data_IF_546268742865
#
_entry.id   IF_546268742865
#
_cell.length_a   1.000
_cell.length_b   1.000
_cell.length_c   1.000
_cell.angle_alpha   90.00
_cell.angle_beta   90.00
_cell.angle_gamma   90.00
#
_symmetry.space_group_name_H-M   'P 1'
#
loop_
_entity.id
_entity.type
_entity.pdbx_description
1 polymer ?
#
# COMPACT_ATOMS: atom_id res chain seq x y z
N UNK A 1 36.12 32.71 -7.15
CA UNK A 1 37.15 33.56 -5.59
C UNK A 1 36.58 33.28 -4.28
N UNK A 2 35.41 34.62 -4.05
CA UNK A 2 34.74 34.33 -2.82
C UNK A 2 34.37 32.80 -2.53
N UNK A 3 33.62 31.94 -3.45
CA UNK A 3 33.35 31.17 -3.39
C UNK A 3 33.77 29.56 -2.77
N UNK A 4 35.51 29.71 -3.60
CA UNK A 4 36.20 29.19 -3.91
C UNK A 4 36.83 29.00 -2.48
N UNK A 5 37.07 30.36 -1.60
CA UNK A 5 37.42 30.76 -0.39
C UNK A 5 36.59 30.10 0.63
N UNK A 6 35.42 30.62 0.87
CA UNK A 6 34.16 29.67 1.41
C UNK A 6 34.52 28.09 1.29
N UNK A 7 34.34 27.19 0.18
CA UNK A 7 34.79 26.11 0.18
C UNK A 7 35.87 25.52 1.07
N UNK A 8 37.32 26.43 0.81
CA UNK A 8 38.48 26.06 1.77
C UNK A 8 38.30 25.81 3.04
N UNK A 9 37.41 27.40 3.57
CA UNK A 9 37.21 27.15 4.88
C UNK A 9 36.25 26.12 5.61
N UNK A 10 35.47 25.69 4.85
CA UNK A 10 34.43 24.45 5.48
C UNK A 10 35.38 23.52 5.20
N UNK A 11 36.19 22.98 4.55
CA UNK A 11 36.94 21.67 4.52
C UNK A 11 37.87 21.68 5.84
N UNK A 12 38.34 23.12 5.87
CA UNK A 12 38.96 23.33 7.37
C UNK A 12 38.52 23.09 8.61
N UNK A 13 37.60 23.59 8.55
CA UNK A 13 36.44 23.13 9.95
C UNK A 13 35.95 22.05 9.96
N UNK A 14 36.21 20.66 9.18
CA UNK A 14 35.58 19.32 9.12
C UNK A 14 36.63 19.03 9.95
N UNK A 15 38.29 19.38 9.64
CA UNK A 15 39.55 18.60 9.69
C UNK A 15 39.31 18.90 11.71
N UNK A 16 39.05 20.12 12.31
CA UNK A 16 38.81 20.76 13.31
C UNK A 16 37.66 19.89 13.82
N UNK A 17 36.83 19.02 13.02
CA UNK A 17 35.36 18.55 14.27
C UNK A 17 34.32 19.00 13.78
N UNK A 18 34.09 20.09 12.90
CA UNK A 18 33.17 20.81 13.03
C UNK A 18 32.43 20.23 11.80
N UNK A 19 31.49 18.77 12.05
CA UNK A 19 30.88 18.50 10.72
C UNK A 19 29.58 19.27 10.32
N UNK A 20 29.49 19.85 9.25
CA UNK A 20 28.35 20.41 8.15
C UNK A 20 27.07 19.27 8.54
N UNK A 21 27.33 18.05 8.40
CA UNK A 21 26.41 17.08 7.51
C UNK A 21 25.65 16.55 9.01
N UNK A 22 26.21 17.19 10.37
CA UNK A 22 25.38 16.58 11.68
C UNK A 22 24.61 17.79 12.39
N UNK A 23 24.21 18.49 11.44
CA UNK A 23 23.35 19.30 11.47
C UNK A 23 21.51 19.14 10.74
N UNK A 24 20.56 18.94 10.99
CA UNK A 24 19.09 18.65 10.50
C UNK A 24 18.86 19.91 9.76
N UNK A 25 19.24 21.22 10.39
CA UNK A 25 19.01 22.26 10.07
C UNK A 25 19.69 22.96 8.97
N UNK A 26 19.83 23.10 7.48
CA UNK A 26 20.80 23.31 6.52
C UNK A 26 21.69 24.81 6.85
N UNK A 27 20.98 25.46 7.44
CA UNK A 27 21.01 27.22 7.95
C UNK A 27 22.58 27.52 8.95
N UNK A 28 22.57 26.59 10.08
CA UNK A 28 23.20 26.78 10.94
C UNK A 28 23.16 25.58 11.99
N UNK A 29 24.65 25.59 12.24
CA UNK A 29 25.07 24.75 13.31
C UNK A 29 25.74 25.01 14.09
N UNK A 30 24.56 24.34 15.76
CA UNK A 30 24.81 24.92 17.22
C UNK A 30 26.15 23.72 17.71
N UNK A 31 27.18 24.25 18.13
CA UNK A 31 28.20 23.39 18.86
C UNK A 31 28.43 24.55 19.81
N UNK A 32 29.36 23.54 20.97
CA UNK A 32 29.85 24.08 22.34
C UNK A 32 31.26 25.13 21.84
N UNK A 33 30.53 26.02 22.61
CA UNK A 33 32.09 27.60 22.18
C UNK A 33 33.24 27.13 23.02
N UNK A 34 34.24 27.17 22.37
CA UNK A 34 35.43 27.27 23.10
C UNK A 34 36.62 28.44 23.26
N UNK A 35 35.36 29.76 22.42
CA UNK A 35 36.58 30.41 21.72
C UNK A 35 36.73 31.39 23.23
N UNK A 36 36.21 31.46 24.49
CA UNK A 36 36.84 31.70 25.77
C UNK A 36 36.15 31.39 26.76
N UNK A 37 36.71 31.15 27.97
CA UNK A 37 37.29 30.38 28.97
C UNK A 37 36.18 30.18 30.14
N UNK A 38 35.14 31.39 29.56
CA UNK A 38 34.00 31.80 30.22
C UNK A 38 32.80 30.66 29.61
N UNK A 39 33.10 30.56 28.49
CA UNK A 39 31.90 29.49 27.47
C UNK A 39 32.77 28.41 27.31
N UNK A 40 33.85 27.85 27.91
CA UNK A 40 34.66 26.55 28.28
C UNK A 40 33.65 26.10 29.32
N UNK A 41 33.88 27.03 30.68
CA UNK A 41 33.02 26.16 31.52
C UNK A 41 31.31 26.62 32.10
N UNK A 42 30.51 26.81 30.86
CA UNK A 42 29.44 27.28 30.55
C UNK A 42 28.91 25.89 29.96
N UNK A 43 29.53 25.05 29.20
CA UNK A 43 29.67 24.19 28.69
C UNK A 43 28.21 23.81 27.75
N UNK A 44 27.97 25.35 27.27
CA UNK A 44 25.96 25.74 26.89
C UNK A 44 26.62 25.57 24.84
N UNK A 45 25.67 25.16 24.16
CA UNK A 45 25.81 24.94 22.85
C UNK A 45 25.40 26.67 22.39
N UNK A 46 26.50 27.51 22.86
CA UNK A 46 25.97 28.93 22.26
C UNK A 46 26.77 29.21 21.02
N UNK A 47 27.90 28.38 20.04
CA UNK A 47 28.27 29.23 19.15
C UNK A 47 27.79 28.36 18.19
N UNK A 48 26.70 29.27 17.22
CA UNK A 48 26.37 29.35 15.63
C UNK A 48 27.10 29.32 14.40
N UNK A 49 26.66 28.52 13.73
CA UNK A 49 27.89 28.40 12.23
C UNK A 49 26.85 28.53 10.98
N UNK A 50 27.21 29.29 10.46
CA UNK A 50 25.83 29.86 9.23
C UNK A 50 27.48 28.97 8.36
N UNK A 51 27.05 27.96 7.24
CA UNK A 51 27.89 27.39 6.32
C UNK A 51 27.55 28.47 5.11
N UNK A 52 26.24 28.90 4.39
CA UNK A 52 25.92 29.41 4.17
C UNK A 52 26.19 30.71 3.93
N UNK A 53 26.10 31.53 4.38
CA UNK A 53 26.06 32.80 4.96
C UNK A 53 27.99 33.15 4.93
N UNK A 54 28.42 32.05 5.48
CA UNK A 54 30.21 32.06 5.90
C UNK A 54 30.63 33.08 7.10
N UNK A 55 29.41 32.88 7.97
CA UNK A 55 29.72 33.97 9.33
C UNK A 55 29.06 32.90 10.58
N UNK A 56 29.75 33.19 11.55
CA UNK A 56 29.71 32.76 12.64
C UNK A 56 29.05 33.18 13.98
N UNK A 57 27.98 33.45 15.04
CA UNK A 57 27.54 34.28 15.82
C UNK A 57 27.99 33.53 16.64
N UNK A 58 28.34 33.88 18.48
CA UNK A 58 28.32 33.23 19.37
C UNK A 58 27.16 34.18 20.51
N UNK A 59 26.23 33.17 21.08
CA UNK A 59 25.64 34.23 21.65
C UNK A 59 25.85 34.51 23.07
N UNK A 60 26.46 33.45 23.84
CA UNK A 60 27.32 33.50 25.30
C UNK A 60 28.32 34.98 25.36
N UNK A 61 29.43 35.08 24.48
CA UNK A 61 30.26 35.70 23.87
C UNK A 61 30.22 36.88 23.38
N UNK A 62 29.24 37.09 22.67
CA UNK A 62 28.63 38.08 21.45
C UNK A 62 29.58 37.92 20.19
N UNK A 63 30.82 37.63 20.08
CA UNK A 63 31.40 37.44 19.00
C UNK A 63 31.12 37.34 17.88
N UNK A 64 30.86 37.83 16.87
CA UNK A 64 30.53 37.45 15.34
C UNK A 64 31.76 38.26 14.68
N UNK A 65 31.00 36.73 13.26
CA UNK A 65 32.90 37.56 12.35
C UNK A 65 32.59 36.14 11.21
N UNK A 66 33.81 36.18 10.19
CA UNK A 66 33.67 35.45 9.21
C UNK A 66 34.21 34.00 9.45
N UNK A 67 33.84 32.79 8.72
CA UNK A 67 34.69 31.60 9.02
C UNK A 67 36.04 31.58 9.22
N UNK A 68 36.84 32.28 8.60
CA UNK A 68 38.24 32.63 8.49
C UNK A 68 39.06 32.82 9.89
N UNK A 69 37.99 33.92 10.78
CA UNK A 69 38.27 34.03 11.72
C UNK A 69 38.10 33.45 12.78
N UNK A 70 36.84 32.31 12.95
CA UNK A 70 36.72 31.15 13.81
C UNK A 70 37.42 30.20 13.78
N UNK A 71 38.33 29.84 12.28
CA UNK A 71 39.49 28.99 12.18
C UNK A 71 40.41 29.26 12.93
N UNK A 72 40.73 30.97 13.02
CA UNK A 72 41.79 31.43 13.78
C UNK A 72 41.87 30.96 14.98
N UNK A 73 40.48 31.52 15.98
CA UNK A 73 40.19 31.34 16.92
C UNK A 73 40.40 29.87 17.48
N UNK A 74 39.55 28.69 16.51
CA UNK A 74 39.50 27.54 17.57
C UNK A 74 41.13 26.90 16.76
N UNK A 75 41.93 27.37 15.93
CA UNK A 75 43.48 26.87 16.23
C UNK A 75 43.99 27.25 17.29
N UNK A 76 43.57 28.92 17.59
CA UNK A 76 43.92 29.28 19.05
C UNK A 76 43.91 28.76 20.12
N UNK A 77 42.16 28.27 20.94
CA UNK A 77 41.93 28.20 21.62
C UNK A 77 41.63 26.75 22.14
N UNK A 78 42.80 25.76 21.26
CA UNK A 78 42.69 24.52 21.34
C UNK A 78 41.17 23.39 21.44
N UNK A 79 40.75 22.31 20.19
CA UNK A 79 39.66 21.96 19.64
C UNK A 79 39.04 21.32 20.28
N UNK A 80 37.70 21.79 21.39
CA UNK A 80 37.15 20.64 21.97
C UNK A 80 36.69 18.88 20.95
N UNK A 81 37.20 17.86 21.24
CA UNK A 81 36.54 16.76 20.77
C UNK A 81 35.41 16.37 21.62
N UNK A 82 34.51 17.00 20.97
CA UNK A 82 32.72 16.09 21.12
C UNK A 82 32.01 17.27 20.97
N UNK A 83 31.42 16.98 19.26
CA UNK A 83 30.44 17.47 18.99
C UNK A 83 29.23 16.59 19.28
N UNK A 84 28.62 16.67 20.60
CA UNK A 84 27.14 15.80 21.37
C UNK A 84 26.05 16.87 20.38
N UNK A 85 25.64 16.37 19.13
CA UNK A 85 24.46 16.36 18.74
C UNK A 85 23.37 16.46 19.64
N UNK A 86 22.75 17.88 20.00
CA UNK A 86 21.41 17.44 20.94
C UNK A 86 20.27 17.82 20.03
N UNK A 87 19.38 16.64 19.33
CA UNK A 87 17.93 17.00 18.55
C UNK A 87 17.19 18.16 19.49
N UNK A 88 16.60 19.18 18.70
CA UNK A 88 16.34 20.02 19.17
C UNK A 88 14.73 19.85 19.82
N UNK A 89 14.62 19.76 21.03
CA UNK A 89 12.96 19.71 21.36
C UNK A 89 13.06 21.00 20.85
N UNK A 90 11.54 20.63 20.50
CA UNK A 90 10.41 21.64 19.62
C UNK A 90 10.22 22.61 20.40
N UNK A 91 10.55 23.58 20.02
CA UNK A 91 10.28 25.22 20.27
C UNK A 91 9.86 26.08 19.12
N UNK A 92 8.42 26.62 19.69
CA UNK A 92 7.37 27.59 18.86
C UNK A 92 8.55 28.31 18.03
N UNK A 93 9.20 28.52 17.01
CA UNK A 93 10.05 29.78 16.26
C UNK A 93 8.61 30.94 16.21
N UNK A 94 8.52 31.59 17.40
CA UNK A 94 7.52 32.99 17.21
C UNK A 94 8.76 33.78 15.93
N UNK A 95 7.73 33.99 14.81
CA UNK A 95 8.13 34.49 13.33
C UNK A 95 9.17 36.07 14.29
N UNK A 96 10.20 36.08 13.45
CA UNK A 96 11.33 36.85 13.41
C UNK A 96 10.27 38.18 12.48
N UNK A 97 9.87 39.27 12.70
CA UNK A 97 10.08 40.67 12.31
C UNK A 97 11.07 41.05 11.13
N UNK A 98 10.94 41.25 9.98
CA UNK A 98 11.71 41.55 9.26
C UNK A 98 12.40 42.44 9.19
N UNK A 99 13.68 42.66 9.85
CA UNK A 99 14.34 44.08 10.07
C UNK A 99 15.40 44.06 9.06
N UNK A 100 15.20 45.18 7.83
CA UNK A 100 16.00 45.68 6.85
C UNK A 100 16.22 47.18 7.02
N UNK A 101 17.39 47.49 7.29
CA UNK A 101 18.25 49.05 6.93
C UNK A 101 18.07 50.22 8.12
N UNK A 102 18.98 50.35 8.15
CA UNK A 102 20.01 51.56 8.60
C UNK A 102 21.14 51.81 7.43
N UNK A 103 21.37 53.27 7.32
CA UNK A 103 21.24 54.28 7.32
C UNK A 103 21.03 55.57 6.18
N UNK A 104 20.61 56.68 6.57
CA UNK A 104 21.14 57.82 5.25
C UNK A 104 20.53 58.42 4.25
N UNK A 105 19.23 58.98 4.57
CA UNK A 105 18.58 60.54 3.80
C UNK A 105 17.91 61.17 4.59
N UNK A 106 17.55 62.68 5.33
CA UNK A 106 16.88 62.69 5.57
C UNK A 106 15.66 63.76 4.78
N UNK A 107 14.48 63.15 4.40
CA UNK A 107 13.47 63.58 3.17
C UNK A 107 13.12 64.98 4.22
N UNK A 108 13.34 66.56 3.58
CA UNK A 108 12.87 67.54 3.66
C UNK A 108 11.20 67.06 3.39
N UNK A 109 10.13 66.78 4.22
CA UNK A 109 8.60 66.36 3.99
C UNK A 109 7.98 67.75 3.92
N UNK A 110 7.49 68.01 2.64
CA UNK A 110 6.72 69.19 2.55
C UNK A 110 4.92 68.28 2.77
N UNK A 111 4.16 69.01 3.69
CA UNK A 111 2.47 68.61 4.00
C UNK A 111 2.02 68.20 2.88
N UNK A 112 1.34 67.22 2.72
CA UNK A 112 0.52 66.95 1.64
C UNK A 112 -0.79 67.59 1.79
N UNK A 113 -1.12 68.42 1.06
CA UNK A 113 -2.57 69.05 0.75
C UNK A 113 -3.51 67.75 0.90
N UNK A 114 -4.88 68.32 2.00
CA UNK A 114 -6.00 67.53 1.94
C UNK A 114 -6.50 66.92 0.88
N UNK A 115 -5.98 67.17 -0.53
CA UNK A 115 -6.84 66.66 -1.82
C UNK A 115 -6.34 65.63 -2.06
N UNK A 116 -4.91 65.33 -1.90
CA UNK A 116 -4.31 63.98 -2.12
C UNK A 116 -4.29 62.74 -1.62
N UNK A 117 -5.25 62.80 -0.27
CA UNK A 117 -5.78 61.79 -0.13
C UNK A 117 -6.55 60.46 -0.74
N UNK A 118 -6.02 59.94 -1.45
CA UNK A 118 -6.60 58.50 -1.94
C UNK A 118 -6.46 57.79 -1.15
N UNK A 119 -8.11 56.98 -1.29
CA UNK A 119 -8.54 56.24 -0.34
C UNK A 119 -7.78 54.89 -0.15
N UNK A 120 -7.61 54.04 0.78
CA UNK A 120 -6.90 52.94 0.59
C UNK A 120 -7.86 52.54 -0.29
N UNK A 121 -7.54 50.85 -1.33
CA UNK A 121 -8.37 50.28 -1.59
C UNK A 121 -9.28 49.49 -0.62
N UNK A 122 -10.69 49.40 -0.47
CA UNK A 122 -11.58 48.44 0.25
C UNK A 122 -11.03 46.72 0.74
N UNK A 123 -10.49 46.56 1.56
CA UNK A 123 -10.42 45.25 1.70
C UNK A 123 -10.96 44.31 0.63
N UNK A 124 -10.04 43.61 0.15
CA UNK A 124 -10.82 42.43 -0.52
C UNK A 124 -11.71 41.70 0.53
N UNK A 125 -12.71 41.12 -0.14
CA UNK A 125 -14.62 40.84 0.80
C UNK A 125 -13.43 39.35 1.57
N UNK A 126 -13.68 38.71 2.05
CA UNK A 126 -13.36 38.09 3.21
C UNK A 126 -13.91 36.47 2.50
N UNK A 127 -12.62 35.75 2.19
CA UNK A 127 -13.16 34.81 1.29
C UNK A 127 -14.32 33.59 1.96
N UNK A 128 -15.15 32.89 1.16
CA UNK A 128 -16.56 32.38 1.88
C UNK A 128 -16.09 31.23 2.57
N UNK A 129 -16.65 31.50 3.84
CA UNK A 129 -16.37 30.27 4.74
C UNK A 129 -16.63 28.99 3.84
N UNK A 130 -15.96 28.26 3.86
CA UNK A 130 -15.88 26.80 3.20
C UNK A 130 -16.99 26.05 4.00
N UNK A 131 -18.08 25.93 3.72
CA UNK A 131 -19.06 25.31 4.42
C UNK A 131 -18.45 23.83 4.96
N UNK A 132 -19.39 23.51 6.33
CA UNK A 132 -19.29 22.39 6.77
C UNK A 132 -19.61 21.17 5.47
N UNK A 133 -20.20 21.48 5.04
CA UNK A 133 -20.88 20.29 4.17
C UNK A 133 -19.74 19.83 3.11
N UNK A 134 -18.86 20.80 2.26
CA UNK A 134 -17.79 20.72 1.88
C UNK A 134 -16.52 19.72 2.60
N UNK A 135 -17.00 20.20 3.59
CA UNK A 135 -15.72 19.48 4.34
C UNK A 135 -16.32 18.04 4.78
N UNK A 136 -17.71 17.70 4.79
CA UNK A 136 -17.84 16.54 5.40
C UNK A 136 -17.62 15.58 3.71
N UNK A 137 -18.40 16.19 2.08
CA UNK A 137 -17.66 15.44 1.31
C UNK A 137 -16.62 15.28 0.77
N UNK A 138 -15.95 16.21 1.05
CA UNK A 138 -14.05 16.01 0.72
C UNK A 138 -13.80 14.86 2.06
N UNK A 139 -14.43 14.67 3.23
CA UNK A 139 -13.75 13.61 4.51
C UNK A 139 -14.31 12.26 3.72
N UNK A 140 -15.64 11.97 3.40
CA UNK A 140 -16.42 11.07 2.82
C UNK A 140 -15.08 10.11 1.56
N UNK A 141 -15.37 11.37 0.84
CA UNK A 141 -14.63 11.14 -0.22
C UNK A 141 -12.82 10.52 -0.11
N UNK A 142 -12.38 11.05 0.80
CA UNK A 142 -10.79 10.56 1.43
C UNK A 142 -11.16 9.28 1.70
N UNK A 143 -11.94 9.37 2.92
CA UNK A 143 -12.01 7.77 3.47
C UNK A 143 -12.40 6.64 2.75
N UNK A 144 -13.09 6.58 1.46
CA UNK A 144 -13.25 5.81 0.27
C UNK A 144 -12.25 5.61 -0.63
N UNK A 145 -11.54 6.86 -1.03
CA UNK A 145 -10.08 6.54 -1.78
C UNK A 145 -9.52 6.13 -0.87
N UNK A 146 -8.85 6.11 0.53
CA UNK A 146 -7.96 5.94 1.67
C UNK A 146 -8.63 4.16 1.71
N UNK A 147 -9.85 3.37 2.03
CA UNK A 147 -10.21 2.54 2.32
C UNK A 147 -10.33 1.62 0.93
N UNK A 148 -10.36 2.19 -0.38
CA UNK A 148 -10.61 1.27 -1.67
C UNK A 148 -8.83 1.04 -2.02
N UNK A 149 -7.78 2.07 -1.43
CA UNK A 149 -6.82 1.94 -1.90
C UNK A 149 -6.04 1.22 -0.89
N UNK A 150 -5.99 0.68 0.84
CA UNK A 150 -5.56 0.20 1.70
C UNK A 150 -5.88 -1.35 0.90
N UNK A 151 -7.78 -1.67 0.56
CA UNK A 151 -7.94 -2.42 0.34
C UNK A 151 -6.99 -3.33 -0.97
N UNK A 152 -6.94 -2.52 -1.97
CA UNK A 152 -6.05 -2.82 -3.22
C UNK A 152 -4.48 -3.60 -2.81
N UNK A 153 -4.03 -2.55 -1.44
CA UNK A 153 -2.67 -3.14 -1.00
C UNK A 153 -2.85 -4.27 -0.40
N UNK A 154 -3.64 -4.28 0.48
CA UNK A 154 -3.61 -5.87 0.90
C UNK A 154 -4.19 -7.39 -0.19
N UNK A 155 -5.05 -6.62 -1.25
CA UNK A 155 -5.12 -7.68 -2.35
C UNK A 155 -4.00 -7.81 -2.99
N UNK A 156 -2.79 -6.75 -3.46
CA UNK A 156 -2.12 -6.90 -4.01
C UNK A 156 -1.00 -7.54 -3.28
N UNK A 157 -0.75 -7.41 -1.61
CA UNK A 157 0.24 -7.80 -1.22
C UNK A 157 0.24 -9.77 -0.86
N UNK A 158 -1.42 -9.78 -0.59
CA UNK A 158 -1.66 -11.42 -0.85
C UNK A 158 -1.58 -12.53 -2.23
N UNK A 159 -1.55 -11.18 -3.45
CA UNK A 159 -1.62 -12.32 -4.24
C UNK A 159 -0.14 -12.29 -4.47
N UNK A 160 0.61 -10.99 -4.06
CA UNK A 160 2.18 -11.35 -4.71
C UNK A 160 2.65 -12.68 -3.66
N UNK A 161 2.27 -12.49 -2.43
CA UNK A 161 2.77 -14.09 -1.09
C UNK A 161 2.41 -15.23 -1.61
N UNK A 162 0.94 -15.26 -2.46
CA UNK A 162 0.93 -16.54 -2.87
C UNK A 162 1.39 -16.92 -3.76
N UNK A 163 1.90 -15.98 -5.35
CA UNK A 163 2.66 -16.27 -6.36
C UNK A 163 4.12 -16.50 -5.94
N UNK A 164 4.70 -15.21 -5.09
CA UNK A 164 6.43 -15.92 -4.54
C UNK A 164 6.36 -17.08 -3.93
N UNK A 165 5.62 -17.78 -2.84
CA UNK A 165 5.50 -19.02 -2.15
C UNK A 165 5.55 -19.99 -2.76
N UNK A 166 4.18 -19.94 -4.18
CA UNK A 166 4.48 -20.86 -4.77
C UNK A 166 5.40 -21.41 -5.62
N UNK A 167 6.49 -20.29 -6.12
CA UNK A 167 7.31 -20.25 -6.77
C UNK A 167 8.22 -21.28 -5.88
N UNK A 168 8.65 -21.52 -5.14
CA UNK A 168 10.02 -22.23 -4.19
C UNK A 168 8.83 -23.44 -4.02
N UNK A 169 9.85 -24.78 -3.77
CA UNK A 169 9.00 -26.21 -3.33
C UNK A 169 9.14 -26.30 -1.96
N UNK A 170 10.58 -25.41 -1.34
CA UNK A 170 10.74 -25.71 -0.10
C UNK A 170 10.00 -24.91 1.10
N UNK A 171 9.16 -25.83 1.94
CA UNK A 171 7.94 -24.65 2.62
C UNK A 171 8.65 -23.80 3.35
N UNK A 172 10.11 -23.68 4.25
CA UNK A 172 10.77 -22.82 5.11
C UNK A 172 11.06 -21.45 4.04
N UNK A 173 11.23 -21.59 2.40
CA UNK A 173 11.62 -20.84 1.66
C UNK A 173 10.76 -20.24 0.85
N UNK A 174 9.66 -21.00 1.21
CA UNK A 174 8.38 -20.24 0.24
C UNK A 174 7.41 -19.15 1.30
N UNK A 175 7.91 -19.79 2.37
CA UNK A 175 7.35 -18.30 3.64
C UNK A 175 7.94 -17.25 3.51
N UNK A 176 9.29 -17.03 3.40
CA UNK A 176 10.39 -16.36 3.33
C UNK A 176 10.17 -15.42 2.01
N UNK A 177 10.23 -16.04 0.59
CA UNK A 177 9.90 -15.17 -0.81
C UNK A 177 8.36 -14.74 -0.42
N UNK A 178 7.02 -15.99 0.38
CA UNK A 178 6.04 -14.92 0.25
C UNK A 178 5.99 -13.82 0.41
N UNK A 179 6.80 -13.71 1.72
CA UNK A 179 7.10 -12.26 2.62
C UNK A 179 7.67 -11.27 1.49
N UNK A 180 8.91 -11.80 0.82
CA UNK A 180 9.65 -10.51 0.25
C UNK A 180 8.85 -10.22 -0.38
N UNK A 181 7.68 -10.70 -1.53
CA UNK A 181 6.48 -9.77 -2.46
C UNK A 181 5.62 -9.43 -1.67
N UNK A 182 4.80 -9.72 -0.28
CA UNK A 182 4.13 -8.54 0.57
C UNK A 182 5.56 -7.16 0.76
N UNK A 183 6.68 -7.57 0.96
CA UNK A 183 7.03 -6.45 1.32
C UNK A 183 7.61 -5.60 0.09
N UNK A 184 7.42 -5.94 -1.22
CA UNK A 184 7.63 -5.38 -2.31
C UNK A 184 6.64 -4.53 -2.49
N UNK A 185 5.59 -5.03 -2.59
CA UNK A 185 4.13 -3.97 -2.26
C UNK A 185 4.25 -2.89 -1.50
N UNK A 186 4.58 -3.23 -0.38
CA UNK A 186 5.01 -2.13 0.66
C UNK A 186 5.52 -1.00 0.59
N UNK A 187 6.89 -1.24 -0.32
CA UNK A 187 7.68 -0.58 -0.50
C UNK A 187 7.03 0.48 -1.91
N UNK A 188 6.51 -0.06 -2.49
CA UNK A 188 5.82 0.63 -3.88
C UNK A 188 5.07 1.34 -3.34
N UNK A 189 3.75 1.21 -2.42
CA UNK A 189 2.82 2.12 -1.59
C UNK A 189 3.74 2.77 -0.56
N UNK A 190 4.42 2.47 0.10
CA UNK A 190 5.07 3.39 0.43
C UNK A 190 6.55 4.60 -0.22
N UNK A 191 7.04 3.89 -1.26
CA UNK A 191 7.87 5.16 -1.86
C UNK A 191 6.85 6.07 -2.69
N UNK A 192 5.48 5.73 -3.55
CA UNK A 192 4.44 6.58 -4.13
C UNK A 192 3.81 7.68 -2.79
N UNK A 193 3.69 7.44 -1.50
CA UNK A 193 3.42 8.26 -0.42
C UNK A 193 4.37 9.33 -0.05
N UNK A 194 5.73 8.66 -0.13
CA UNK A 194 6.83 9.56 0.02
C UNK A 194 7.42 10.64 -0.79
N UNK A 195 7.18 10.19 -2.78
CA UNK A 195 7.55 10.76 -3.82
C UNK A 195 5.99 12.13 -3.58
N UNK A 196 5.33 11.63 -3.02
CA UNK A 196 4.23 12.81 -2.98
C UNK A 196 4.48 13.56 -2.37
N UNK A 197 4.77 13.23 -0.94
CA UNK A 197 5.09 14.01 0.18
C UNK A 197 6.33 14.93 -0.02
N UNK A 198 7.52 14.74 -0.93
CA UNK A 198 8.94 15.19 -1.14
C UNK A 198 8.53 16.39 -2.25
N UNK A 199 7.27 15.96 -3.46
CA UNK A 199 7.38 16.89 -4.40
C UNK A 199 6.31 18.03 -3.45
N UNK A 200 5.42 17.75 -2.82
CA UNK A 200 4.65 18.73 -2.25
C UNK A 200 5.78 19.74 -1.43
N UNK A 201 6.66 19.46 -0.88
CA UNK A 201 7.40 20.24 -0.09
C UNK A 201 8.76 20.46 -1.05
N UNK A 202 8.57 21.10 -2.27
CA UNK A 202 9.80 21.34 -3.04
C UNK A 202 10.98 20.41 -3.02
N UNK A 203 10.88 19.15 -2.25
CA UNK A 203 11.81 18.35 -2.37
C UNK A 203 12.17 17.57 -3.14
N UNK A 204 12.37 18.18 -5.03
CA UNK A 204 12.90 16.86 -5.63
C UNK A 204 13.46 16.11 -5.85
N UNK A 205 14.74 16.05 -5.76
CA UNK A 205 15.84 15.04 -5.33
C UNK A 205 15.63 14.23 -4.11
N UNK A 206 14.85 14.03 -3.28
CA UNK A 206 14.34 13.22 -2.42
C UNK A 206 13.21 12.38 -2.67
N UNK A 207 12.57 13.41 -3.88
CA UNK A 207 11.00 12.56 -4.37
C UNK A 207 11.77 11.88 -5.33
N UNK A 208 12.47 12.07 -6.08
CA UNK A 208 12.64 11.56 -7.43
C UNK A 208 13.94 9.93 -6.86
N UNK A 209 14.09 9.87 -5.51
CA UNK A 209 14.68 8.68 -5.16
C UNK A 209 13.73 7.77 -4.60
N UNK A 210 12.48 8.35 -3.82
CA UNK A 210 11.47 8.15 -3.39
C UNK A 210 11.04 7.12 -4.78
N UNK A 211 10.66 8.17 -5.89
CA UNK A 211 9.96 6.99 -6.94
C UNK A 211 10.65 5.97 -7.37
N UNK A 212 12.06 6.05 -7.34
CA UNK A 212 13.34 4.61 -8.00
C UNK A 212 12.36 3.60 -6.95
N UNK A 213 12.33 3.74 -5.48
CA UNK A 213 12.11 2.83 -4.69
C UNK A 213 10.89 2.20 -5.19
N UNK A 214 9.65 3.08 -5.68
CA UNK A 214 8.31 2.46 -5.84
C UNK A 214 7.86 2.02 -6.74
N UNK A 215 8.80 2.31 -8.35
CA UNK A 215 9.06 1.86 -9.38
C UNK A 215 9.46 0.30 -9.08
N UNK A 216 10.71 0.15 -8.59
CA UNK A 216 11.12 -1.10 -8.37
C UNK A 216 10.06 -1.89 -7.90
N UNK A 217 9.40 -1.27 -6.31
CA UNK A 217 8.33 -2.14 -5.75
C UNK A 217 7.35 -2.92 -6.53
N UNK A 218 6.68 -1.69 -7.50
CA UNK A 218 5.58 -1.83 -8.35
C UNK A 218 6.00 -2.68 -9.62
N UNK A 219 7.24 -2.50 -9.91
CA UNK A 219 7.31 -3.60 -10.99
C UNK A 219 7.55 -5.50 -10.14
N UNK A 220 8.00 -5.14 -8.65
CA UNK A 220 8.27 -6.84 -8.53
C UNK A 220 6.47 -7.36 -8.30
N UNK A 221 5.81 -5.91 -7.65
CA UNK A 221 4.59 -6.12 -7.19
C UNK A 221 3.58 -6.56 -8.67
N UNK A 222 3.37 -6.16 -9.62
CA UNK A 222 2.98 -6.27 -10.60
C UNK A 222 3.30 -7.65 -10.95
N UNK A 223 4.49 -7.86 -11.33
CA UNK A 223 4.97 -9.38 -11.64
C UNK A 223 4.37 -11.04 -10.95
N UNK A 224 4.50 -10.24 -9.44
CA UNK A 224 4.08 -11.73 -8.66
C UNK A 224 2.59 -11.63 -8.80
N UNK A 225 1.71 -10.32 -8.97
CA UNK A 225 0.44 -10.55 -9.41
C UNK A 225 -0.43 -11.04 -11.05
N UNK A 226 0.38 -10.91 -11.63
CA UNK A 226 0.63 -11.67 -13.00
C UNK A 226 0.84 -13.10 -12.74
N UNK A 227 1.66 -13.26 -11.80
CA UNK A 227 2.10 -14.82 -11.92
C UNK A 227 1.06 -15.72 -10.93
N UNK A 228 0.10 -14.75 -9.90
CA UNK A 228 -0.61 -15.53 -9.21
C UNK A 228 -2.02 -15.65 -10.48
N UNK A 229 -2.32 -14.37 -10.99
CA UNK A 229 -3.33 -15.06 -12.30
C UNK A 229 -3.25 -15.89 -13.22
N UNK A 230 -1.89 -15.71 -13.77
CA UNK A 230 -1.53 -17.13 -14.25
C UNK A 230 -1.73 -18.22 -13.98
N UNK A 231 -1.30 -18.50 -13.07
CA UNK A 231 -1.12 -19.99 -12.32
C UNK A 231 -2.61 -20.37 -11.27
N UNK A 232 -3.86 -19.23 -11.38
CA UNK A 232 -4.89 -19.17 -11.00
C UNK A 232 -5.81 -19.77 -12.49
N UNK A 233 -5.62 -19.31 -13.67
CA UNK A 233 -5.95 -19.43 -14.95
C UNK A 233 -5.50 -21.10 -15.41
N UNK A 234 -4.35 -21.16 -14.72
CA UNK A 234 -3.75 -22.75 -15.01
C UNK A 234 -4.72 -23.81 -14.41
N UNK A 235 -4.96 -23.47 -13.00
CA UNK A 235 -5.31 -24.26 -12.47
C UNK A 235 -7.47 -24.42 -12.86
N UNK A 236 -7.41 -23.36 -13.20
CA UNK A 236 -8.96 -23.52 -13.52
C UNK A 236 -9.41 -24.30 -14.75
N UNK A 237 -8.17 -23.94 -16.07
CA UNK A 237 -8.48 -24.77 -17.03
C UNK A 237 -8.13 -26.17 -16.75
N UNK A 238 -7.33 -26.64 -15.69
CA UNK A 238 -6.72 -28.29 -15.20
C UNK A 238 -8.25 -28.39 -14.63
N UNK A 239 -8.87 -27.92 -14.10
CA UNK A 239 -9.88 -28.31 -13.22
C UNK A 239 -11.18 -28.42 -14.24
N UNK A 240 -11.13 -27.68 -15.56
CA UNK A 240 -12.02 -27.50 -16.45
C UNK A 240 -11.72 -29.15 -17.50
N UNK A 241 -10.61 -29.24 -17.96
CA UNK A 241 -10.04 -30.80 -18.60
C UNK A 241 -10.20 -31.39 -17.65
N UNK A 242 -10.09 -31.77 -16.16
CA UNK A 242 -10.58 -33.12 -15.53
C UNK A 242 -11.79 -33.27 -15.14
N UNK A 243 -12.34 -32.31 -14.82
CA UNK A 243 -14.11 -32.32 -15.37
C UNK A 243 -14.60 -32.83 -16.61
N UNK A 244 -14.35 -32.10 -18.07
CA UNK A 244 -14.51 -32.68 -18.76
C UNK A 244 -14.24 -34.42 -19.26
N UNK A 245 -12.97 -35.05 -18.56
CA UNK A 245 -12.49 -36.23 -18.99
C UNK A 245 -13.17 -37.09 -17.99
N UNK A 246 -14.32 -36.62 -16.64
CA UNK A 246 -15.06 -37.45 -16.19
C UNK A 246 -16.35 -37.23 -16.47
N UNK A 247 -16.54 -36.47 -16.84
CA UNK A 247 -17.72 -36.40 -18.06
C UNK A 247 -18.01 -37.78 -19.41
N UNK A 248 -16.59 -37.17 -20.12
CA UNK A 248 -16.58 -38.22 -21.14
C UNK A 248 -16.60 -39.72 -20.33
N UNK A 249 -15.86 -40.04 -19.52
CA UNK A 249 -15.57 -41.75 -18.52
C UNK A 249 -17.32 -42.04 -18.32
N UNK A 250 -17.66 -40.84 -18.19
CA UNK A 250 -19.39 -41.20 -17.39
C UNK A 250 -20.31 -41.41 -18.82
N UNK A 251 -20.07 -40.64 -19.94
CA UNK A 251 -20.94 -40.89 -20.80
C UNK A 251 -20.43 -42.27 -21.79
N UNK A 252 -18.75 -42.69 -21.73
CA UNK A 252 -18.78 -44.02 -21.72
C UNK A 252 -19.10 -45.34 -21.07
N UNK A 253 -19.28 -45.11 -19.77
CA UNK A 253 -19.66 -45.95 -18.82
C UNK A 253 -21.42 -46.22 -18.64
N UNK A 254 -22.27 -45.14 -19.18
CA UNK A 254 -24.03 -45.04 -19.26
C UNK A 254 -23.89 -45.69 -20.96
N UNK A 255 -22.73 -44.91 -21.99
CA UNK A 255 -23.04 -46.13 -22.93
C UNK A 255 -23.07 -47.76 -22.85
N UNK A 256 -21.57 -48.32 -22.09
CA UNK A 256 -22.05 -49.72 -21.71
C UNK A 256 -22.73 -49.85 -20.97
N UNK A 257 -23.53 -49.85 -19.86
CA UNK A 257 -24.39 -50.29 -19.01
C UNK A 257 -25.52 -49.99 -20.19
N UNK A 258 -25.79 -49.22 -20.79
CA UNK A 258 -27.33 -49.22 -21.67
C UNK A 258 -27.06 -50.79 -22.92
N UNK A 259 -25.31 -50.79 -23.06
CA UNK A 259 -25.39 -51.71 -24.17
C UNK A 259 -26.04 -53.37 -23.15
N UNK A 260 -25.23 -53.61 -21.83
CA UNK A 260 -25.88 -54.41 -21.41
C UNK A 260 -26.92 -55.02 -20.86
N UNK A 261 -27.63 -53.58 -20.60
CA UNK A 261 -29.49 -52.99 -20.37
C UNK A 261 -29.89 -53.93 -21.43
N UNK A 262 -29.53 -53.44 -22.78
CA UNK A 262 -30.24 -54.11 -23.89
C UNK A 262 -30.04 -55.72 -24.66
N UNK A 263 -29.00 -56.67 -23.65
CA UNK A 263 -28.46 -57.61 -23.76
C UNK A 263 -30.04 -58.53 -22.71
N UNK A 264 -30.89 -57.73 -21.84
CA UNK A 264 -31.52 -58.46 -21.18
C UNK A 264 -33.09 -58.02 -21.51
N UNK A 265 -33.51 -59.48 -21.84
CA UNK A 265 -35.13 -59.72 -22.19
C UNK A 265 -35.95 -58.70 -21.16
N UNK A 266 -36.90 -58.09 -22.57
CA UNK A 266 -37.51 -56.44 -21.90
C UNK A 266 -38.64 -57.73 -20.90
N UNK A 267 -39.06 -58.58 -21.86
CA UNK A 267 -39.76 -59.59 -20.67
C UNK A 267 -39.93 -60.54 -19.81
N UNK A 268 -38.55 -59.77 -18.94
CA UNK A 268 -38.35 -60.20 -17.36
C UNK A 268 -39.49 -59.63 -16.15
N UNK A 269 -39.91 -60.70 -16.23
CA UNK A 269 -40.80 -60.12 -14.52
C UNK A 269 -40.36 -59.91 -13.78
N UNK A 270 -40.96 -58.11 -12.99
CA UNK A 270 -40.06 -57.92 -11.69
C UNK A 270 -39.66 -58.69 -10.72
N UNK A 271 -38.69 -58.37 -10.15
CA UNK A 271 -37.86 -58.54 -8.88
C UNK A 271 -39.15 -59.00 -7.97
N UNK A 272 -40.04 -58.32 -7.34
CA UNK A 272 -40.96 -58.02 -6.30
C UNK A 272 -41.75 -59.29 -6.74
N UNK A 273 -42.30 -59.75 -7.98
CA UNK A 273 -43.18 -60.70 -8.56
C UNK A 273 -42.74 -62.27 -8.49
N UNK A 274 -41.25 -62.60 -8.93
CA UNK A 274 -40.30 -63.04 -8.84
C UNK A 274 -39.76 -63.77 -7.65
N UNK A 275 -39.63 -63.19 -6.52
CA UNK A 275 -39.13 -63.27 -5.05
C UNK A 275 -40.68 -64.14 -4.55
N UNK A 276 -41.72 -63.02 -4.91
CA UNK A 276 -43.50 -63.65 -3.90
C UNK A 276 -43.50 -64.84 -4.81
N UNK A 277 -43.07 -65.04 -5.90
CA UNK A 277 -43.51 -66.64 -6.70
C UNK A 277 -42.41 -67.66 -6.12
N UNK A 278 -41.21 -67.46 -5.74
CA UNK A 278 -40.21 -68.19 -5.25
C UNK A 278 -40.44 -68.65 -3.59
N UNK A 279 -40.74 -67.44 -3.07
CA UNK A 279 -41.19 -67.93 -1.98
C UNK A 279 -42.46 -68.82 -1.39
N UNK A 280 -43.29 -68.50 -2.32
CA UNK A 280 -44.55 -69.47 -2.40
C UNK A 280 -44.35 -70.82 -2.77
N UNK A 281 -43.37 -70.75 -4.04
CA UNK A 281 -43.13 -72.15 -4.71
C UNK A 281 -42.17 -73.02 -3.48
N UNK A 282 -41.36 -72.50 -3.00
CA UNK A 282 -40.24 -73.14 -1.36
C UNK A 282 -41.51 -73.27 -0.34
N UNK A 283 -42.74 -72.77 -0.56
CA UNK A 283 -43.82 -73.04 1.05
C UNK A 283 -44.17 -74.21 0.87
N UNK A 284 -44.51 -74.36 -0.68
CA UNK A 284 -45.02 -75.53 -0.57
C UNK A 284 -44.13 -76.52 -1.00
N UNK A 285 -42.71 -76.51 -1.17
CA UNK A 285 -42.40 -77.26 -1.13
C UNK A 285 -41.70 -77.99 -2.65
N UNK A 286 -42.23 -77.49 -3.39
CA UNK A 286 -42.41 -77.90 -4.83
C UNK A 286 -41.17 -77.40 -5.87
N UNK A 287 -39.61 -77.47 -4.85
CA UNK A 287 -38.32 -76.34 -5.45
C UNK A 287 -37.49 -77.80 -6.51
N UNK A 288 -38.26 -78.54 -7.05
CA UNK A 288 -37.52 -79.78 -7.88
C UNK A 288 -38.19 -79.15 -9.46
N UNK A 289 -39.11 -78.18 -9.76
CA UNK A 289 -40.04 -78.58 -10.68
C UNK A 289 -39.03 -77.39 -11.54
N UNK A 290 -39.49 -77.77 -12.90
CA UNK A 290 -38.56 -76.78 -13.62
C UNK A 290 -38.98 -75.13 -13.87
N UNK A 291 -40.34 -75.68 -13.06
CA UNK A 291 -40.78 -73.64 -13.09
C UNK A 291 -40.19 -72.76 -12.21
N UNK A 292 -39.53 -73.79 -11.39
CA UNK A 292 -38.97 -73.03 -9.69
C UNK A 292 -37.24 -72.31 -10.51
N UNK A 293 -36.47 -73.26 -11.18
CA UNK A 293 -35.47 -73.28 -11.66
C UNK A 293 -35.71 -71.98 -12.79
N UNK A 294 -36.52 -71.87 -13.77
CA UNK A 294 -36.76 -70.88 -14.08
C UNK A 294 -36.97 -69.68 -13.85
N UNK A 295 -37.61 -69.59 -12.43
CA UNK A 295 -37.90 -68.40 -11.64
C UNK A 295 -36.66 -67.93 -11.20
N UNK A 296 -35.99 -68.67 -11.13
CA UNK A 296 -34.69 -68.10 -10.18
C UNK A 296 -33.88 -67.95 -11.40
N UNK A 297 -33.66 -68.15 -12.53
CA UNK A 297 -32.68 -67.87 -13.81
C UNK A 297 -33.32 -66.19 -13.65
N UNK A 298 -34.37 -66.43 -14.03
CA UNK A 298 -35.08 -64.93 -14.12
C UNK A 298 -34.86 -63.97 -13.27
N UNK A 299 -35.41 -64.41 -11.80
CA UNK A 299 -34.84 -63.19 -10.94
C UNK A 299 -33.29 -62.78 -10.97
N UNK A 300 -32.35 -63.40 -11.41
CA UNK A 300 -31.31 -63.23 -11.57
C UNK A 300 -30.86 -62.10 -12.38
N UNK A 301 -31.54 -62.27 -13.44
CA UNK A 301 -31.54 -61.49 -14.85
C UNK A 301 -32.60 -59.73 -14.29
N UNK A 302 -33.59 -59.83 -13.85
CA UNK A 302 -33.91 -58.70 -13.20
C UNK A 302 -33.71 -58.03 -12.01
N UNK A 303 -32.88 -58.52 -11.36
CA UNK A 303 -32.40 -57.87 -10.12
C UNK A 303 -30.87 -57.07 -11.08
N UNK A 304 -30.37 -57.67 -12.26
CA UNK A 304 -28.98 -56.98 -12.82
C UNK A 304 -29.76 -56.12 -13.71
N UNK A 305 -31.07 -56.39 -14.32
CA UNK A 305 -31.56 -54.86 -15.27
C UNK A 305 -32.01 -54.30 -13.76
N UNK A 306 -32.83 -54.14 -12.68
CA UNK A 306 -32.96 -52.90 -11.86
C UNK A 306 -31.80 -52.34 -11.53
N UNK A 307 -30.75 -53.02 -10.80
CA UNK A 307 -29.31 -52.45 -10.77
C UNK A 307 -28.63 -51.44 -11.74
N UNK A 308 -28.48 -52.37 -12.88
CA UNK A 308 -28.35 -50.97 -13.93
C UNK A 308 -29.24 -49.97 -14.07
N UNK A 309 -30.55 -50.28 -14.26
CA UNK A 309 -31.42 -48.86 -14.48
C UNK A 309 -31.13 -47.85 -13.22
N UNK A 310 -30.72 -48.21 -12.06
CA UNK A 310 -30.21 -47.37 -11.02
C UNK A 310 -29.16 -46.62 -11.35
N UNK A 311 -28.40 -47.12 -11.48
CA UNK A 311 -27.10 -46.71 -12.04
C UNK A 311 -26.91 -45.56 -13.33
N UNK A 312 -27.78 -45.76 -14.36
CA UNK A 312 -28.23 -45.05 -15.50
C UNK A 312 -28.87 -43.84 -14.95
N UNK A 313 -29.76 -43.97 -14.04
CA UNK A 313 -30.74 -43.18 -13.16
C UNK A 313 -29.80 -42.22 -12.46
N UNK A 314 -28.77 -42.68 -11.85
CA UNK A 314 -27.98 -42.16 -10.79
C UNK A 314 -26.77 -41.63 -11.74
N UNK A 315 -26.14 -41.68 -13.08
CA UNK A 315 -25.19 -41.11 -13.73
C UNK A 315 -25.87 -40.26 -14.84
N UNK A 316 -27.01 -40.45 -14.83
CA UNK A 316 -28.09 -39.44 -15.81
C UNK A 316 -27.98 -38.49 -14.75
N UNK A 317 -28.55 -38.42 -13.33
CA UNK A 317 -28.88 -37.42 -12.44
C UNK A 317 -27.33 -36.67 -12.23
N UNK A 318 -26.20 -37.33 -12.15
CA UNK A 318 -24.78 -36.76 -12.16
C UNK A 318 -24.66 -35.81 -13.36
N UNK A 319 -25.03 -36.13 -14.64
CA UNK A 319 -24.91 -35.16 -15.28
C UNK A 319 -25.78 -34.30 -15.91
N UNK A 320 -26.87 -34.23 -15.80
CA UNK A 320 -27.68 -33.34 -15.34
C UNK A 320 -27.51 -32.24 -14.17
N UNK A 321 -27.09 -32.63 -12.80
CA UNK A 321 -27.37 -32.17 -11.54
C UNK A 321 -26.30 -31.90 -11.24
N UNK A 322 -25.17 -31.47 -11.94
CA UNK A 322 -23.70 -30.89 -11.30
C UNK A 322 -23.63 -29.85 -12.73
N UNK A 323 -24.36 -28.99 -13.28
CA UNK A 323 -23.75 -27.95 -14.03
C UNK A 323 -22.56 -27.35 -13.61
N UNK A 324 -21.51 -27.87 -13.93
CA UNK A 324 -20.17 -27.45 -14.07
C UNK A 324 -20.39 -26.38 -15.34
N UNK A 325 -21.46 -26.59 -16.09
CA UNK A 325 -21.95 -25.22 -17.24
C UNK A 325 -21.37 -23.62 -16.69
N UNK A 326 -21.51 -23.69 -15.30
CA UNK A 326 -21.56 -22.36 -14.66
C UNK A 326 -20.37 -21.69 -14.20
N UNK A 327 -19.49 -23.10 -13.96
CA UNK A 327 -17.98 -22.75 -13.42
C UNK A 327 -16.94 -22.52 -14.75
N UNK A 328 -17.67 -23.32 -15.95
CA UNK A 328 -16.74 -22.87 -17.51
C UNK A 328 -17.08 -21.78 -17.79
N UNK A 329 -18.39 -20.60 -17.58
CA UNK A 329 -18.69 -19.44 -17.87
C UNK A 329 -17.87 -18.41 -17.16
N UNK A 330 -18.43 -18.85 -15.76
CA UNK A 330 -17.29 -17.45 -14.74
C UNK A 330 -15.45 -17.98 -14.74
N UNK A 331 -14.98 -19.02 -15.18
CA UNK A 331 -13.89 -19.20 -15.66
C UNK A 331 -13.33 -18.44 -17.16
N UNK A 332 -14.21 -18.42 -18.24
CA UNK A 332 -14.22 -17.75 -19.22
C UNK A 332 -14.23 -16.22 -18.92
N UNK A 333 -15.20 -16.13 -18.19
CA UNK A 333 -15.40 -14.38 -18.08
C UNK A 333 -14.15 -13.62 -17.65
N UNK A 334 -13.53 -14.54 -16.64
CA UNK A 334 -12.13 -13.76 -15.84
C UNK A 334 -10.99 -14.08 -17.55
N UNK A 335 -11.27 -14.20 -18.20
CA UNK A 335 -10.01 -14.22 -19.45
C UNK A 335 -10.06 -12.96 -20.08
N UNK A 336 -11.09 -11.75 -19.69
CA UNK A 336 -11.48 -10.97 -21.14
C UNK A 336 -10.47 -9.79 -21.00
N UNK A 337 -9.58 -9.43 -19.71
CA UNK A 337 -8.69 -8.46 -19.54
C UNK A 337 -7.81 -9.04 -19.31
N UNK A 338 -6.53 -8.87 -19.72
CA UNK A 338 -5.39 -8.66 -19.45
C UNK A 338 -4.16 -8.70 -18.29
N UNK A 339 -3.79 -9.80 -17.94
CA UNK A 339 -3.44 -9.70 -16.49
C UNK A 339 -2.64 -9.09 -16.22
N UNK A 340 -1.48 -8.27 -16.66
CA UNK A 340 -0.77 -6.99 -16.96
C UNK A 340 -1.46 -5.79 -16.17
N UNK A 341 -3.10 -5.93 -17.07
CA UNK A 341 -3.56 -4.56 -16.78
C UNK A 341 -4.49 -4.30 -15.33
N UNK A 342 -4.61 -6.08 -15.16
CA UNK A 342 -5.43 -5.81 -13.66
C UNK A 342 -4.59 -5.11 -12.46
N UNK A 343 -3.27 -5.93 -12.85
CA UNK A 343 -2.44 -5.84 -12.17
C UNK A 343 -1.35 -3.98 -12.16
N UNK A 344 -1.28 -3.49 -13.07
CA UNK A 344 -0.98 -2.00 -13.33
C UNK A 344 -2.54 -1.09 -12.51
N UNK A 345 -3.44 -1.94 -13.28
CA UNK A 345 -4.79 -1.22 -12.23
C UNK A 345 -5.05 -0.73 -10.58
N UNK A 346 -4.36 -2.28 -10.35
CA UNK A 346 -4.75 -2.25 -8.84
C UNK A 346 -3.51 -1.92 -8.20
N UNK A 347 -2.41 -1.81 -8.88
CA UNK A 347 -0.96 -0.83 -8.51
C UNK A 347 -0.89 0.63 -7.76
N UNK A 348 -1.65 1.27 -9.32
CA UNK A 348 -2.24 2.36 -9.66
C UNK A 348 -3.27 2.70 -8.40
N UNK A 349 -4.62 1.99 -8.13
CA UNK A 349 -5.36 2.34 -7.20
C UNK A 349 -4.51 2.30 -5.89
N UNK A 350 -3.84 1.33 -5.62
CA UNK A 350 -3.37 1.68 -4.25
C UNK A 350 -1.76 2.33 -4.12
N UNK A 351 -1.56 3.10 -5.00
CA UNK A 351 -0.54 3.90 -4.47
C UNK A 351 -1.56 5.40 -4.80
N UNK A 352 -2.25 5.88 -5.90
CA UNK A 352 -3.13 6.82 -6.17
C UNK A 352 -3.84 7.10 -4.83
N UNK A 353 -4.94 6.06 -4.64
CA UNK A 353 -6.02 6.28 -3.64
C UNK A 353 -6.03 6.65 -2.36
N UNK A 354 -5.21 5.81 -2.01
CA UNK A 354 -4.55 6.21 -0.68
C UNK A 354 -3.70 7.33 -0.04
N UNK A 355 -2.47 7.89 -1.20
CA UNK A 355 -2.16 9.40 -1.17
C UNK A 355 -3.21 10.12 -1.34
N UNK A 356 -3.85 10.07 -2.38
CA UNK A 356 -4.88 11.56 -2.41
C UNK A 356 -6.12 11.33 -1.09
N UNK A 357 -6.31 9.97 -0.73
CA UNK A 357 -6.77 10.27 0.45
C UNK A 357 -6.72 10.83 1.85
N UNK A 358 -5.55 10.29 2.27
CA UNK A 358 -4.21 10.53 3.51
C UNK A 358 -3.59 12.00 3.20
N UNK A 359 -3.30 12.43 1.75
CA UNK A 359 -3.34 14.04 1.57
C UNK A 359 -4.41 14.84 2.08
N UNK A 360 -5.41 14.46 1.24
CA UNK A 360 -6.57 15.19 1.38
C UNK A 360 -7.29 15.29 2.76
N UNK A 361 -6.87 14.56 3.53
CA UNK A 361 -7.53 14.02 5.24
C UNK A 361 -6.22 15.20 6.04
N UNK A 362 -5.03 15.22 5.62
CA UNK A 362 -4.00 15.95 6.04
C UNK A 362 -3.82 17.47 6.02
N UNK A 363 -4.71 18.04 4.48
CA UNK A 363 -4.66 18.97 4.13
C UNK A 363 -6.11 19.99 4.95
N UNK A 364 -7.16 18.37 5.09
CA UNK A 364 -8.12 19.14 5.71
C UNK A 364 -8.28 19.45 7.42
N UNK A 365 -7.42 18.82 7.82
CA UNK A 365 -6.66 18.55 9.25
C UNK A 365 -5.93 19.85 10.00
N UNK A 366 -5.02 19.75 9.01
CA UNK A 366 -3.36 20.90 9.11
C UNK A 366 -4.19 22.31 9.40
N UNK A 367 -5.27 22.21 9.07
CA UNK A 367 -5.59 24.59 9.24
C UNK A 367 -6.44 24.11 10.44
N UNK A 368 -5.76 24.28 11.14
CA UNK A 368 -6.06 25.21 12.20
C UNK A 368 -5.62 25.30 14.02
N UNK A 369 -4.80 25.92 14.38
CA UNK A 369 -4.71 26.84 15.74
C UNK A 369 -3.99 28.42 14.84
N UNK A 370 -4.74 29.13 15.20
CA UNK A 370 -4.20 30.11 15.27
C UNK A 370 -5.15 30.85 16.63
N UNK A 371 -4.22 31.44 18.24
CA UNK A 371 -4.97 31.59 19.08
C UNK A 371 -5.51 33.63 18.49
N UNK A 372 -6.96 32.75 19.52
CA UNK A 372 -7.67 34.19 18.99
C UNK A 372 -7.10 35.00 20.20
N UNK A 373 -6.84 36.66 19.57
CA UNK A 373 -6.18 37.74 20.63
C UNK A 373 -7.57 37.53 21.41
N UNK A 374 -6.33 37.41 23.16
CA UNK A 374 -7.33 37.90 24.12
C UNK A 374 -7.70 39.71 24.17
N UNK A 375 -8.74 39.93 25.09
CA UNK A 375 -9.31 41.56 24.54
C UNK A 375 -8.58 42.04 25.69
N UNK A 376 -7.69 43.22 24.91
CA UNK A 376 -7.20 44.16 26.39
C UNK A 376 -8.12 44.69 27.84
N UNK A 377 -7.37 44.74 28.72
CA UNK A 377 -8.23 45.05 29.76
C UNK A 377 -8.21 46.32 29.74
N UNK A 378 -9.27 46.88 29.97
CA UNK A 378 -10.10 48.29 30.31
C UNK A 378 -9.46 48.57 31.51
N UNK A 379 -8.37 49.62 31.60
CA UNK A 379 -8.22 50.42 32.56
C UNK A 379 -9.17 51.28 33.30
N UNK A 380 -9.66 50.40 34.61
CA UNK A 380 -10.28 51.45 35.40
C UNK A 380 -9.20 52.45 36.14
N UNK A 381 -10.14 53.93 36.17
CA UNK A 381 -9.67 54.85 37.12
C UNK A 381 -9.13 54.92 38.14
#
# INVERSE_FOLDING_TARGET
>A
MQEERRLKAIERLVSLGVDPEASQDETALRIRCSLTPDCVDSGDYSLSVNFHAGQFKCSSCKTEGDLEDLIVALESSGVPTNAAVQDAEFTEVTKAESGALQPAMQPKVLPLRAEDRVLPPPPPPPRPHRNLGERIIITLLALLFLGAGLSAAALSGFANYQAFSSSVTDPLQAGLWGWTGVIASVISFGGFTFFYWHTANKRMKEGVRALLFALAGAGTSILGTQMYIAANNQASEAEITTAGTNRALLQQQLADWRVQLAGIPPETRSVEGLEAYISEVERVGRTEQKPYRDAQNELGLARRRDALQAKIEAANAELLGKGEGDILIEAQARAAIPSWFFAGMLELFSSQGTSIGLVALLILYSRRRTPAADPEPLANT
#
